data_IF_525026955874
#
_entry.id   IF_525026955874
#
_cell.length_a   1.000
_cell.length_b   1.000
_cell.length_c   1.000
_cell.angle_alpha   90.00
_cell.angle_beta   90.00
_cell.angle_gamma   90.00
#
_symmetry.space_group_name_H-M   'P 1'
#
loop_
_entity.id
_entity.type
_entity.pdbx_description
1 polymer ?
#
# COMPACT_ATOMS: atom_id res chain seq x y z
N UNK A 1 -0.34 18.10 -18.29
CA UNK A 1 -0.95 17.42 -17.58
C UNK A 1 -0.72 16.13 -19.06
N UNK A 2 -0.23 14.71 -18.87
CA UNK A 2 0.44 14.11 -19.72
C UNK A 2 0.00 12.39 -19.49
N UNK A 3 -1.48 12.13 -20.28
CA UNK A 3 -1.94 11.03 -20.16
C UNK A 3 -0.57 9.85 -21.28
N UNK A 4 -0.42 8.70 -19.64
CA UNK A 4 0.47 7.80 -20.08
C UNK A 4 -0.21 6.45 -20.21
N UNK A 5 -0.81 6.36 -19.58
CA UNK A 5 -1.75 4.74 -20.31
C UNK A 5 -3.19 4.77 -19.67
N UNK A 6 -4.11 4.30 -19.87
CA UNK A 6 -5.67 3.79 -19.85
C UNK A 6 -5.95 2.28 -19.84
N UNK A 7 -5.60 1.82 -18.67
CA UNK A 7 -6.32 0.72 -18.62
C UNK A 7 -7.81 0.76 -17.45
N UNK A 8 -8.31 -0.72 -18.41
CA UNK A 8 -9.87 -1.33 -18.08
C UNK A 8 -10.06 -1.55 -16.88
N UNK A 9 -8.73 -1.90 -16.25
CA UNK A 9 -9.53 -2.49 -14.86
C UNK A 9 -8.59 -2.21 -13.91
N UNK A 10 -8.92 -2.46 -12.25
CA UNK A 10 -8.45 -1.26 -11.27
C UNK A 10 -7.45 -1.85 -10.83
N UNK A 11 -6.16 -1.19 -10.11
CA UNK A 11 -4.92 -1.38 -9.73
C UNK A 11 -5.01 -2.94 -8.84
N UNK A 12 -3.80 -3.61 -9.08
CA UNK A 12 -3.26 -4.58 -8.20
C UNK A 12 -3.07 -4.27 -6.91
N UNK A 13 -2.13 -4.93 -5.81
CA UNK A 13 -1.70 -5.12 -4.73
C UNK A 13 -1.93 -3.90 -4.40
N UNK A 14 -3.88 -4.23 -3.25
CA UNK A 14 -4.31 -3.47 -2.49
C UNK A 14 -4.39 -2.06 -3.03
N UNK A 15 -4.09 -1.77 -4.39
CA UNK A 15 -4.71 -0.65 -4.65
C UNK A 15 -5.93 0.20 -4.65
N UNK A 16 -6.58 -0.93 -5.21
CA UNK A 16 -7.77 -0.17 -5.48
C UNK A 16 -8.70 -1.05 -4.58
N UNK A 17 -8.67 -1.85 -3.78
CA UNK A 17 -9.53 -1.92 -2.57
C UNK A 17 -9.03 -1.54 -1.39
N UNK A 18 -8.04 -1.15 -0.97
CA UNK A 18 -7.63 -0.59 0.38
C UNK A 18 -6.46 1.13 0.08
N UNK A 19 -5.80 0.98 -0.44
CA UNK A 19 -4.61 1.66 -1.10
C UNK A 19 -5.71 3.78 -0.97
N UNK A 20 -6.09 3.68 -2.16
CA UNK A 20 -6.97 4.39 -2.15
C UNK A 20 -8.12 4.85 -1.11
N UNK A 21 -8.46 4.31 -0.51
CA UNK A 21 -9.77 4.29 0.64
C UNK A 21 -8.75 4.97 1.45
N UNK A 22 -7.86 4.24 1.80
CA UNK A 22 -6.77 4.81 3.11
C UNK A 22 -6.54 6.24 2.64
N UNK A 23 -5.89 6.64 1.42
CA UNK A 23 -5.25 7.88 1.27
C UNK A 23 -6.64 9.00 1.12
N UNK A 24 -7.77 8.60 0.47
CA UNK A 24 -8.65 9.45 0.33
C UNK A 24 -10.10 9.80 0.82
N UNK A 25 -10.02 8.14 1.58
CA UNK A 25 -11.11 8.70 2.07
C UNK A 25 -12.61 7.80 1.40
N UNK A 26 -12.19 7.53 -0.21
CA UNK A 26 -13.13 6.77 -1.31
C UNK A 26 -13.43 5.35 -1.51
N UNK A 27 -14.28 4.87 -1.52
CA UNK A 27 -14.07 3.39 -1.83
C UNK A 27 -14.66 3.49 -3.02
N UNK A 28 -13.23 3.15 -3.65
CA UNK A 28 -12.75 3.00 -5.80
C UNK A 28 -13.31 1.78 -5.68
N UNK A 29 -13.54 0.58 -5.20
CA UNK A 29 -14.61 -0.39 -5.24
C UNK A 29 -16.36 -0.29 -5.53
N UNK A 30 -16.19 0.42 -4.70
CA UNK A 30 -18.09 0.71 -4.90
C UNK A 30 -18.44 1.78 -5.87
N UNK A 31 -17.23 2.73 -6.31
CA UNK A 31 -17.50 3.34 -7.29
C UNK A 31 -17.75 2.87 -8.63
N UNK A 32 -16.80 1.96 -8.68
CA UNK A 32 -16.58 0.88 -9.83
C UNK A 32 -17.91 0.16 -10.24
N UNK A 33 -18.82 -0.24 -8.92
CA UNK A 33 -19.94 -0.92 -8.57
C UNK A 33 -20.76 -0.25 -9.81
N UNK A 34 -21.19 1.09 -9.09
CA UNK A 34 -21.25 2.03 -9.29
C UNK A 34 -21.54 2.62 -10.51
N UNK A 35 -20.61 2.93 -11.18
CA UNK A 35 -20.34 2.74 -12.51
C UNK A 35 -21.04 1.69 -13.46
N UNK A 36 -21.30 0.47 -13.23
CA UNK A 36 -21.39 -0.48 -13.93
C UNK A 36 -23.01 -1.27 -13.68
N UNK A 37 -23.90 -0.19 -12.50
CA UNK A 37 -25.07 -0.07 -12.32
C UNK A 37 -25.37 0.76 -13.02
N UNK A 38 -25.08 1.76 -13.74
CA UNK A 38 -25.12 3.08 -13.68
C UNK A 38 -25.94 3.93 -12.92
N UNK A 39 -25.19 4.00 -11.62
CA UNK A 39 -25.91 5.07 -10.61
C UNK A 39 -24.68 5.72 -10.00
N UNK A 40 -23.31 5.69 -10.37
CA UNK A 40 -22.10 6.38 -10.48
C UNK A 40 -22.91 7.76 -9.45
N UNK A 41 -21.67 8.00 -8.38
CA UNK A 41 -21.86 9.33 -7.79
C UNK A 41 -20.82 10.14 -7.88
N UNK A 42 -20.58 11.03 -7.43
CA UNK A 42 -19.29 12.16 -7.81
C UNK A 42 -18.69 11.65 -6.09
N UNK A 43 -17.28 11.13 -6.38
CA UNK A 43 -16.83 10.68 -5.13
C UNK A 43 -16.37 12.05 -3.99
N UNK A 44 -16.76 11.88 -2.91
CA UNK A 44 -16.41 12.67 -1.36
C UNK A 44 -15.03 12.06 -1.32
N UNK A 45 -14.32 13.10 -1.20
CA UNK A 45 -12.72 12.94 -1.08
C UNK A 45 -12.65 13.74 0.11
N UNK A 46 -12.27 12.78 0.99
CA UNK A 46 -12.21 13.18 2.70
C UNK A 46 -10.89 13.12 3.86
N UNK A 47 -9.99 12.79 2.88
CA UNK A 47 -8.55 12.50 3.07
C UNK A 47 -7.62 12.90 2.16
N UNK A 48 -6.44 13.42 2.38
CA UNK A 48 -5.56 13.93 1.84
C UNK A 48 -4.29 13.34 2.49
N UNK A 49 -4.26 12.18 2.33
CA UNK A 49 -2.80 11.38 3.08
C UNK A 49 -2.42 10.24 2.12
N UNK A 50 -1.02 9.86 2.16
CA UNK A 50 -0.15 8.82 1.36
C UNK A 50 -0.39 7.73 2.05
N UNK A 51 -1.00 6.48 1.30
CA UNK A 51 -1.04 4.97 1.82
C UNK A 51 0.19 4.37 0.90
N UNK A 52 0.46 3.59 1.44
CA UNK A 52 1.18 2.43 0.69
C UNK A 52 1.50 0.66 1.33
N UNK A 53 1.88 -0.15 0.27
CA UNK A 53 2.11 -1.65 0.95
C UNK A 53 3.96 -1.90 0.78
N UNK A 54 4.10 -2.05 1.59
CA UNK A 54 5.59 -2.95 1.39
C UNK A 54 5.21 -4.43 1.43
N UNK A 55 6.24 -5.17 1.17
CA UNK A 55 5.86 -6.68 0.87
C UNK A 55 7.25 -7.02 1.89
N UNK A 56 6.78 -8.08 2.58
CA UNK A 56 8.23 -9.05 3.55
C UNK A 56 8.97 -9.80 2.59
N UNK A 57 9.70 -9.89 2.26
CA UNK A 57 10.72 -10.65 1.75
C UNK A 57 12.17 -10.24 2.64
N UNK A 58 13.39 -11.20 1.85
CA UNK A 58 14.82 -10.73 2.18
C UNK A 58 15.60 -9.66 2.15
N UNK A 59 14.86 -9.14 1.23
CA UNK A 59 15.50 -7.37 0.44
C UNK A 59 15.10 -6.58 1.65
N UNK A 60 13.73 -6.40 2.66
CA UNK A 60 13.24 -5.80 3.54
C UNK A 60 13.06 -6.21 4.80
N UNK A 61 13.59 -7.58 5.19
CA UNK A 61 13.90 -7.66 6.53
C UNK A 61 14.28 -7.06 7.55
N UNK A 62 15.17 -6.21 7.27
CA UNK A 62 15.63 -5.24 8.43
C UNK A 62 14.01 -4.45 8.67
N UNK A 63 13.66 -3.89 7.88
CA UNK A 63 12.62 -2.98 7.94
C UNK A 63 11.46 -3.81 8.80
N UNK A 64 10.81 -5.13 8.36
CA UNK A 64 10.34 -5.45 9.25
C UNK A 64 10.20 -6.42 10.74
N UNK A 65 12.15 -6.71 11.23
CA UNK A 65 12.23 -6.99 12.35
C UNK A 65 12.28 -5.54 13.16
N UNK A 66 12.25 -4.31 12.76
CA UNK A 66 12.24 -2.70 13.63
C UNK A 66 10.91 -2.99 14.02
N UNK A 67 9.39 -3.66 12.99
CA UNK A 67 8.04 -3.10 12.94
C UNK A 67 7.48 -4.39 14.02
N UNK A 68 8.11 -5.60 13.74
CA UNK A 68 7.60 -6.65 14.48
C UNK A 68 7.03 -6.37 16.35
N UNK A 69 7.97 -6.01 16.88
CA UNK A 69 8.22 -5.46 18.61
C UNK A 69 7.73 -4.36 18.56
N UNK A 70 7.59 -3.35 17.77
CA UNK A 70 7.03 -2.16 17.68
C UNK A 70 5.47 -1.72 17.03
N UNK A 71 4.97 -0.72 17.84
CA UNK A 71 3.47 -0.39 17.44
C UNK A 71 4.14 1.24 16.90
N UNK A 72 3.51 1.41 15.63
CA UNK A 72 3.59 2.83 14.71
C UNK A 72 2.47 3.80 14.37
N UNK A 73 1.95 4.79 14.55
CA UNK A 73 0.80 5.40 14.41
C UNK A 73 0.32 5.16 12.84
N UNK A 74 1.50 4.86 11.86
CA UNK A 74 1.56 5.16 10.64
C UNK A 74 1.19 3.78 10.07
N UNK A 75 1.39 2.59 10.90
CA UNK A 75 1.31 1.00 10.32
C UNK A 75 -0.44 0.93 10.71
N UNK A 76 -1.06 0.64 9.72
CA UNK A 76 -2.12 0.06 9.36
C UNK A 76 -2.52 -1.24 9.74
N UNK A 77 -1.99 -1.94 8.99
CA UNK A 77 -2.28 -3.45 8.52
C UNK A 77 -0.63 -4.20 8.94
N UNK A 78 -0.43 -5.59 9.12
CA UNK A 78 0.67 -6.15 8.79
C UNK A 78 0.35 -7.41 8.85
N UNK A 79 0.57 -8.07 7.98
CA UNK A 79 0.15 -9.58 7.66
C UNK A 79 1.47 -10.61 7.46
N UNK A 80 2.11 -11.27 8.60
CA UNK A 80 3.11 -12.37 8.03
C UNK A 80 3.19 -13.36 7.58
N UNK A 81 3.38 -14.33 7.12
CA UNK A 81 3.26 -15.39 6.35
C UNK A 81 3.79 -16.04 6.71
N UNK A 82 5.26 -15.92 6.81
CA UNK A 82 6.31 -16.45 7.32
C UNK A 82 7.46 -15.81 7.68
N UNK A 83 8.48 -16.32 8.10
CA UNK A 83 9.66 -15.17 8.71
C UNK A 83 10.72 -16.21 8.02
N UNK A 84 10.58 -17.02 7.49
CA UNK A 84 11.52 -17.92 6.50
C UNK A 84 11.41 -17.45 5.00
N UNK A 85 12.32 -16.34 4.86
CA UNK A 85 12.13 -15.06 3.71
C UNK A 85 13.11 -15.77 2.77
N UNK A 86 12.38 -15.31 1.42
CA UNK A 86 13.23 -15.35 0.55
C UNK A 86 13.42 -14.26 -0.55
N UNK A 87 14.73 -14.15 -1.41
CA UNK A 87 14.77 -13.28 -2.09
C UNK A 87 13.58 -13.05 -2.65
N UNK A 88 13.44 -11.80 -3.19
CA UNK A 88 12.12 -11.63 -4.00
C UNK A 88 12.78 -11.18 -5.31
N UNK A 89 12.01 -11.95 -6.47
CA UNK A 89 12.47 -12.15 -7.98
C UNK A 89 11.81 -11.30 -8.76
N UNK A 90 10.28 -11.94 -8.12
CA UNK A 90 8.86 -12.11 -8.64
C UNK A 90 7.55 -11.66 -7.55
N UNK A 91 6.49 -11.38 -7.55
CA UNK A 91 5.40 -11.36 -7.45
C UNK A 91 5.05 -12.37 -6.20
N UNK A 92 5.25 -13.57 -6.81
CA UNK A 92 4.81 -14.64 -5.65
C UNK A 92 6.39 -15.16 -4.61
N UNK A 93 7.35 -14.18 -4.75
CA UNK A 93 8.05 -14.24 -3.84
C UNK A 93 7.96 -13.53 -2.55
N UNK A 94 6.44 -13.09 -2.22
CA UNK A 94 6.20 -12.43 -0.89
C UNK A 94 6.08 -12.79 0.10
N UNK A 95 6.71 -12.93 1.16
CA UNK A 95 6.23 -13.77 3.04
C UNK A 95 5.38 -12.92 3.65
N UNK A 96 4.65 -11.85 2.99
CA UNK A 96 3.61 -10.70 4.12
C UNK A 96 4.08 -9.54 3.25
N UNK A 97 2.82 -8.53 4.15
CA UNK A 97 3.05 -7.26 3.74
C UNK A 97 2.92 -6.10 4.65
N UNK A 98 2.73 -5.21 4.99
CA UNK A 98 2.81 -4.41 5.94
C UNK A 98 2.26 -3.35 4.92
N UNK A 99 1.05 -2.80 5.40
CA UNK A 99 0.11 -0.99 4.80
C UNK A 99 0.51 -0.18 5.82
N UNK A 100 0.69 1.04 5.07
CA UNK A 100 1.09 2.14 5.75
C UNK A 100 -0.07 3.27 5.40
N UNK A 101 -0.47 4.38 6.43
CA UNK A 101 -1.14 5.52 5.97
C UNK A 101 -0.09 6.72 6.67
N UNK A 102 0.13 7.63 6.26
CA UNK A 102 0.81 9.07 6.25
C UNK A 102 0.57 10.34 6.03
N UNK A 103 0.35 11.54 6.85
CA UNK A 103 0.14 12.41 6.03
C UNK A 103 1.39 13.49 5.41
N UNK A 104 2.38 12.24 5.36
CA UNK A 104 3.72 12.83 4.61
C UNK A 104 4.61 11.16 4.49
N UNK A 105 4.72 11.13 3.06
CA UNK A 105 6.09 9.70 2.54
C UNK A 105 7.30 10.21 3.30
N UNK A 106 7.46 11.22 4.07
CA UNK A 106 8.82 11.14 4.28
C UNK A 106 8.81 9.96 5.84
N UNK A 107 8.65 10.08 6.69
CA UNK A 107 8.68 9.13 7.91
C UNK A 107 9.32 7.68 7.55
N UNK A 108 8.87 6.95 6.72
CA UNK A 108 9.18 5.87 6.25
C UNK A 108 10.29 5.65 5.42
N UNK A 109 10.37 6.77 4.43
CA UNK A 109 11.50 6.82 3.30
C UNK A 109 12.49 7.09 3.99
N UNK A 110 12.76 7.72 4.99
CA UNK A 110 14.02 8.17 5.52
C UNK A 110 14.13 7.53 6.30
N UNK A 111 13.54 6.21 7.02
CA UNK A 111 13.77 5.34 7.73
C UNK A 111 14.29 3.96 6.60
N UNK A 112 13.70 3.81 5.81
CA UNK A 112 14.18 2.99 4.75
C UNK A 112 16.28 3.38 3.79
N UNK A 113 15.62 4.56 3.90
CA UNK A 113 17.28 5.64 3.33
C UNK A 113 18.23 5.64 4.51
N UNK A 114 18.34 5.09 5.90
CA UNK A 114 18.87 5.03 6.64
C UNK A 114 19.15 3.45 7.17
N UNK A 115 18.76 2.50 6.58
CA UNK A 115 18.64 1.00 6.36
C UNK A 115 19.13 0.07 5.22
N UNK A 116 19.64 1.50 4.51
CA UNK A 116 20.68 0.92 3.21
C UNK A 116 20.09 0.22 1.71
N UNK A 117 19.28 0.73 1.42
CA UNK A 117 18.96 0.87 0.07
C UNK A 117 19.51 1.78 -0.94
N UNK A 118 20.73 1.09 -1.14
CA UNK A 118 21.24 2.33 -2.06
C UNK A 118 20.63 1.86 -3.88
#
# INVERSE_FOLDING_TARGET
LHLIEVNPRGGGDEISARLVQLSTGYDYIRGIIEVALDCFREPQITRDECSGIYYLCEQSKELFKNILDNHFPWLVEKNIQTLNLTEATGNYDRNGYLIYRCEFPRPLNDKIRKHGYK
#
